data_IF_089354202550
#
_entry.id   IF_089354202550
#
_cell.length_a   1.000
_cell.length_b   1.000
_cell.length_c   1.000
_cell.angle_alpha   90.00
_cell.angle_beta   90.00
_cell.angle_gamma   90.00
#
_symmetry.space_group_name_H-M   'P 1'
#
loop_
_entity.id
_entity.type
_entity.pdbx_description
1 polymer ?
#
# COMPACT_ATOMS: atom_id res chain seq x y z
N UNK A 1 7.90 15.45 12.97
CA UNK A 1 7.66 16.54 13.89
C UNK A 1 7.99 17.60 14.15
N UNK A 2 8.55 17.39 15.32
CA UNK A 2 9.41 18.53 16.31
C UNK A 2 10.32 19.01 15.47
N UNK A 3 11.42 18.52 15.14
CA UNK A 3 12.25 19.27 14.08
C UNK A 3 11.86 19.86 12.81
N UNK A 4 10.47 19.28 12.56
CA UNK A 4 9.60 20.01 11.35
C UNK A 4 9.19 21.16 11.03
N UNK A 5 8.81 21.44 12.52
CA UNK A 5 8.12 23.04 13.72
C UNK A 5 6.47 22.52 13.58
N UNK A 6 6.33 21.23 13.01
CA UNK A 6 4.76 20.96 12.66
C UNK A 6 4.06 20.98 14.54
N UNK A 7 5.24 20.21 15.00
CA UNK A 7 4.44 20.31 16.93
C UNK A 7 5.48 20.53 17.51
N UNK A 8 4.77 20.77 18.86
CA UNK A 8 6.00 21.57 20.00
C UNK A 8 5.98 20.90 21.53
N UNK A 9 6.18 21.67 22.40
CA UNK A 9 6.55 20.98 23.93
C UNK A 9 5.66 21.97 24.55
N UNK A 10 4.57 21.53 25.23
CA UNK A 10 3.26 22.65 25.43
C UNK A 10 3.51 23.15 26.81
N UNK A 11 3.85 22.14 28.05
CA UNK A 11 3.93 21.41 29.16
C UNK A 11 4.63 20.72 30.01
N UNK A 12 4.61 20.16 31.36
CA UNK A 12 4.36 18.72 31.55
C UNK A 12 3.30 18.49 32.32
N UNK A 13 2.60 16.95 32.46
CA UNK A 13 1.40 16.73 33.07
C UNK A 13 2.05 16.85 34.46
N UNK A 14 1.30 16.68 35.60
CA UNK A 14 1.69 16.65 36.95
C UNK A 14 1.16 15.09 37.67
N UNK A 15 1.50 14.54 37.34
CA UNK A 15 1.56 12.91 37.77
C UNK A 15 3.12 12.29 37.69
N UNK A 16 3.19 11.44 38.43
CA UNK A 16 4.61 10.64 38.55
C UNK A 16 5.36 10.35 37.18
N UNK A 17 6.62 11.19 36.76
CA UNK A 17 7.50 10.90 35.65
C UNK A 17 7.37 12.11 34.82
N UNK A 18 6.53 13.06 35.48
CA UNK A 18 6.07 14.69 34.86
C UNK A 18 6.46 14.45 33.11
N UNK A 19 5.64 13.90 32.51
CA UNK A 19 6.21 13.48 31.00
C UNK A 19 5.66 14.71 29.88
N UNK A 20 6.77 15.22 29.04
CA UNK A 20 6.09 16.07 28.61
C UNK A 20 4.93 16.11 27.43
N UNK A 21 3.76 17.27 26.91
CA UNK A 21 2.84 17.50 27.22
C UNK A 21 3.57 18.28 25.55
N UNK A 22 2.81 17.27 24.27
CA UNK A 22 2.78 18.31 23.01
C UNK A 22 1.39 18.81 22.62
N UNK A 23 1.39 19.42 21.67
CA UNK A 23 0.47 20.44 20.65
C UNK A 23 0.77 21.02 19.51
N UNK A 24 0.37 20.97 18.64
CA UNK A 24 0.17 21.46 17.34
C UNK A 24 1.01 22.96 17.15
N UNK A 25 1.34 23.28 16.10
CA UNK A 25 1.64 24.64 15.89
C UNK A 25 0.70 25.28 14.61
N UNK A 26 1.34 26.07 14.32
CA UNK A 26 0.48 27.45 13.20
C UNK A 26 1.09 26.80 12.07
N UNK A 27 2.34 26.17 11.59
CA UNK A 27 2.74 25.18 10.79
C UNK A 27 1.93 24.05 10.40
N UNK A 28 1.46 23.19 11.06
CA UNK A 28 0.11 22.28 11.17
C UNK A 28 -0.37 22.78 10.97
N UNK A 29 -1.50 23.55 10.95
CA UNK A 29 -2.49 24.08 9.99
C UNK A 29 -1.85 24.64 8.81
N UNK A 30 -1.10 25.33 8.79
CA UNK A 30 -0.93 25.66 7.29
C UNK A 30 -0.66 24.69 6.50
N UNK A 31 -0.18 23.44 6.85
CA UNK A 31 0.99 22.81 5.95
C UNK A 31 -0.32 21.31 5.79
N UNK A 32 -1.34 21.14 6.75
CA UNK A 32 -2.63 20.44 6.44
C UNK A 32 -3.65 21.22 5.36
N UNK A 33 -3.97 22.47 5.17
CA UNK A 33 -4.70 23.64 4.78
C UNK A 33 -5.79 23.44 5.36
N UNK A 34 -6.11 23.53 7.23
CA UNK A 34 -6.71 24.00 7.91
C UNK A 34 -6.63 25.48 8.48
N UNK A 35 -7.94 26.09 8.73
CA UNK A 35 -8.03 27.62 9.62
C UNK A 35 -8.00 27.13 11.16
N UNK A 36 -8.10 26.08 11.53
CA UNK A 36 -8.50 26.11 12.76
C UNK A 36 -8.39 24.00 13.14
N UNK A 37 -8.25 24.08 14.80
CA UNK A 37 -8.23 22.83 14.79
C UNK A 37 -9.43 21.79 14.99
N UNK A 38 -10.69 22.67 14.40
CA UNK A 38 -12.06 22.49 14.79
C UNK A 38 -12.23 21.90 13.35
N UNK A 39 -11.36 21.93 12.46
CA UNK A 39 -11.64 21.68 10.96
C UNK A 39 -11.46 20.26 10.89
N UNK A 40 -10.21 19.44 11.50
CA UNK A 40 -10.06 18.63 11.65
C UNK A 40 -11.33 17.34 11.67
N UNK A 41 -11.23 16.52 10.30
CA UNK A 41 -12.29 15.69 10.45
C UNK A 41 -12.50 15.07 12.02
N UNK A 42 -13.91 14.73 12.01
CA UNK A 42 -14.65 13.99 13.94
C UNK A 42 -13.81 12.78 13.15
N UNK A 43 -13.36 12.06 14.40
CA UNK A 43 -12.87 10.67 14.30
C UNK A 43 -13.62 9.67 13.53
N UNK A 44 -15.22 9.69 13.77
CA UNK A 44 -16.17 9.01 12.52
C UNK A 44 -16.47 9.01 11.20
N UNK A 45 -15.42 10.46 10.98
CA UNK A 45 -15.30 10.25 9.19
C UNK A 45 -14.20 9.88 9.29
N UNK A 46 -13.35 9.87 9.60
CA UNK A 46 -11.89 9.15 9.65
C UNK A 46 -12.30 7.66 9.07
N UNK A 47 -13.13 6.91 8.79
CA UNK A 47 -13.53 5.64 8.32
C UNK A 47 -13.18 6.04 6.61
N UNK A 48 -12.21 6.50 6.84
CA UNK A 48 -11.61 6.51 5.07
C UNK A 48 -11.45 4.85 4.50
N UNK A 49 -12.34 4.71 3.32
CA UNK A 49 -12.09 3.28 2.90
C UNK A 49 -10.10 3.21 2.41
N UNK A 50 -9.82 2.32 3.07
CA UNK A 50 -8.41 1.92 2.99
C UNK A 50 -8.09 2.19 1.11
N UNK A 51 -8.11 2.80 0.00
CA UNK A 51 -8.01 2.89 -0.92
C UNK A 51 -6.76 1.51 -1.19
N UNK A 52 -7.01 0.27 -1.10
CA UNK A 52 -5.58 -0.83 -1.73
C UNK A 52 -4.22 0.32 -2.32
N UNK A 53 -3.51 1.05 -1.97
CA UNK A 53 -2.58 2.06 -3.03
C UNK A 53 -2.24 0.32 -3.54
N UNK A 54 -1.81 0.79 -4.51
CA UNK A 54 -1.38 -0.79 -5.51
C UNK A 54 0.03 -0.65 -5.47
N UNK A 55 0.21 -1.85 -5.26
CA UNK A 55 1.58 -2.51 -4.48
C UNK A 55 1.98 -2.37 -5.59
N UNK A 56 3.24 -1.49 -6.00
CA UNK A 56 4.24 -1.56 -6.95
C UNK A 56 3.63 -2.52 -8.19
N UNK A 57 2.85 -2.10 -9.37
CA UNK A 57 3.08 -3.03 -10.26
C UNK A 57 4.89 -2.84 -10.77
N UNK A 58 5.25 -3.87 -10.53
CA UNK A 58 6.97 -4.55 -11.06
C UNK A 58 6.37 -4.00 -12.55
N UNK A 59 6.99 -2.70 -12.97
CA UNK A 59 7.16 -2.68 -14.40
C UNK A 59 8.72 -3.27 -14.94
N UNK A 60 8.35 -4.55 -15.34
CA UNK A 60 9.67 -5.10 -16.57
C UNK A 60 9.49 -3.84 -17.28
N UNK A 61 11.36 -3.30 -17.17
CA UNK A 61 11.22 -2.49 -17.95
C UNK A 61 11.69 -2.67 -19.73
N UNK A 62 10.24 -2.34 -20.43
CA UNK A 62 10.40 -2.61 -21.97
C UNK A 62 11.80 -2.45 -22.65
N UNK A 63 12.65 -2.86 -22.74
CA UNK A 63 14.36 -2.65 -23.62
C UNK A 63 15.08 -3.62 -22.62
N UNK A 64 16.32 -4.58 -22.98
CA UNK A 64 16.90 -4.73 -23.63
C UNK A 64 17.60 -6.10 -23.48
N UNK A 65 17.25 -7.27 -24.96
CA UNK A 65 17.95 -8.19 -25.38
C UNK A 65 17.38 -8.63 -26.69
N UNK A 66 18.11 -8.48 -27.87
CA UNK A 66 18.93 -8.59 -28.63
C UNK A 66 18.82 -9.81 -29.24
N UNK A 67 19.12 -9.46 -30.76
CA UNK A 67 19.01 -10.37 -31.95
C UNK A 67 19.90 -11.52 -31.35
N UNK A 68 19.81 -12.86 -31.40
CA UNK A 68 20.39 -13.92 -32.46
C UNK A 68 19.36 -14.79 -33.32
N UNK A 69 19.89 -14.89 -34.42
CA UNK A 69 19.04 -15.81 -35.27
C UNK A 69 19.42 -17.44 -34.72
N UNK A 70 18.84 -17.80 -35.48
CA UNK A 70 19.16 -19.51 -36.45
C UNK A 70 19.13 -20.60 -35.68
N UNK A 71 18.55 -22.07 -36.15
CA UNK A 71 18.75 -23.50 -35.53
C UNK A 71 17.31 -23.81 -35.14
N UNK A 72 16.39 -24.54 -36.08
CA UNK A 72 16.73 -26.16 -36.45
C UNK A 72 16.13 -27.40 -35.37
N UNK A 73 15.25 -27.66 -35.63
CA UNK A 73 14.82 -28.83 -35.27
C UNK A 73 14.90 -30.10 -34.36
N UNK A 74 13.99 -30.48 -34.17
CA UNK A 74 13.52 -32.27 -33.70
C UNK A 74 12.93 -32.21 -31.85
N UNK A 75 12.17 -33.58 -32.12
CA UNK A 75 12.09 -34.31 -31.52
C UNK A 75 11.07 -34.56 -30.17
N UNK A 76 9.72 -35.16 -30.51
CA UNK A 76 9.08 -36.28 -29.33
C UNK A 76 7.86 -36.12 -28.57
N UNK A 77 7.09 -35.57 -29.30
CA UNK A 77 5.60 -35.70 -28.39
C UNK A 77 5.16 -36.95 -28.26
N UNK A 78 5.56 -37.95 -27.01
CA UNK A 78 4.99 -38.96 -26.71
C UNK A 78 3.55 -38.35 -25.64
N UNK A 79 2.68 -38.37 -26.61
CA UNK A 79 1.05 -38.54 -25.68
C UNK A 79 0.73 -39.71 -25.95
N UNK A 80 0.14 -40.09 -24.35
CA UNK A 80 -0.70 -41.24 -24.08
C UNK A 80 -2.09 -40.57 -23.22
N UNK A 81 -2.85 -40.04 -24.17
CA UNK A 81 -3.99 -39.48 -23.26
C UNK A 81 -5.17 -40.55 -22.64
N UNK A 82 -5.38 -41.17 -21.72
CA UNK A 82 -6.47 -41.68 -21.70
C UNK A 82 -7.48 -41.13 -20.70
N UNK A 83 -8.84 -41.19 -21.79
CA UNK A 83 -9.76 -40.72 -21.09
C UNK A 83 -10.32 -42.19 -21.09
N UNK A 84 -11.57 -43.27 -20.65
CA UNK A 84 -13.16 -42.46 -20.85
C UNK A 84 -13.01 -42.97 -19.55
N UNK A 85 -14.47 -42.76 -18.37
CA UNK A 85 -15.69 -42.84 -18.65
C UNK A 85 -16.68 -42.75 -18.08
N UNK A 86 -17.59 -41.77 -18.22
CA UNK A 86 -18.54 -41.07 -17.43
C UNK A 86 -19.74 -42.02 -17.16
N UNK A 87 -19.78 -43.10 -16.04
CA UNK A 87 -20.95 -43.93 -16.28
C UNK A 87 -21.74 -43.24 -14.98
N UNK A 88 -22.73 -42.68 -14.60
CA UNK A 88 -24.35 -43.08 -14.23
C UNK A 88 -24.70 -41.99 -14.40
N UNK A 89 -25.92 -41.89 -15.04
CA UNK A 89 -26.80 -40.89 -15.14
C UNK A 89 -28.43 -41.51 -13.96
N UNK A 90 -28.92 -40.90 -13.37
CA UNK A 90 -30.75 -40.61 -13.15
C UNK A 90 -30.49 -42.17 -11.91
N UNK A 91 -30.96 -40.77 -10.68
CA UNK A 91 -31.82 -41.23 -9.48
C UNK A 91 -32.59 -40.36 -8.80
#
# INVERSE_FOLDING_TARGET
LLNKGLVRIVGRKEVPGRPFLYGTTKEFLEYFGLKSLEDIPKIKALSLPLQPQATDEMNPPAGEAGLEAAGQETSGQSRVAEGEDPSLRSG
#
